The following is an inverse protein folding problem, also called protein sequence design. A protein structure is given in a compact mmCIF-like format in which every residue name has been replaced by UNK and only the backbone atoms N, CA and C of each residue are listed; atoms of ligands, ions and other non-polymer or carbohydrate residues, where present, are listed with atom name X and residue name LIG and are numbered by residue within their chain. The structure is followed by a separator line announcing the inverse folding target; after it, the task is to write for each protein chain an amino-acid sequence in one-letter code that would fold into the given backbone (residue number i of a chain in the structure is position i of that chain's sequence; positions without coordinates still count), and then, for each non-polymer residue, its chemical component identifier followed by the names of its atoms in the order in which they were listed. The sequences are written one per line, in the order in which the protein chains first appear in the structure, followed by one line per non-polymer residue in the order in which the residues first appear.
data_IF_049677678076
#
_entry.id   IF_049677678076
#
_cell.length_a   1.000
_cell.length_b   1.000
_cell.length_c   1.000
_cell.angle_alpha   90.00
_cell.angle_beta   90.00
_cell.angle_gamma   90.00
#
_symmetry.space_group_name_H-M   'P 1'
#
loop_
_entity.id
_entity.type
_entity.pdbx_description
1 polymer ?
#
# COMPACT_ATOMS: atom_id res chain seq x y z
N UNK A 1 7.89 -6.64 -23.06
CA UNK A 1 8.02 -6.41 -21.06
C UNK A 1 9.28 -6.72 -20.85
N UNK A 2 10.09 -5.75 -19.75
CA UNK A 2 11.29 -5.80 -19.13
C UNK A 2 11.05 -6.85 -18.39
N UNK A 3 12.28 -7.79 -18.27
CA UNK A 3 12.20 -9.01 -17.38
C UNK A 3 13.51 -8.31 -16.26
N UNK A 4 12.63 -9.18 -14.93
CA UNK A 4 13.92 -9.30 -13.75
C UNK A 4 14.25 -9.95 -13.17
N UNK A 5 15.16 -10.68 -12.25
CA UNK A 5 15.42 -11.69 -11.41
C UNK A 5 15.09 -11.05 -10.54
N UNK A 6 14.71 -12.01 -9.36
CA UNK A 6 14.71 -12.10 -7.93
C UNK A 6 15.19 -12.90 -7.00
N UNK A 7 15.45 -12.90 -6.02
CA UNK A 7 15.58 -13.96 -4.85
C UNK A 7 14.55 -14.33 -4.29
N UNK A 8 13.93 -15.10 -4.04
CA UNK A 8 13.22 -15.45 -3.06
C UNK A 8 13.53 -16.97 -2.24
N UNK A 9 12.57 -17.05 -1.30
CA UNK A 9 13.08 -18.23 -0.19
C UNK A 9 12.82 -19.57 -0.86
N UNK A 10 13.33 -20.85 -0.80
CA UNK A 10 13.21 -22.07 -1.76
C UNK A 10 11.64 -22.46 -1.00
N UNK A 11 11.12 -22.21 0.00
CA UNK A 11 9.31 -22.14 0.49
C UNK A 11 8.76 -21.74 -0.30
N UNK A 12 9.21 -20.21 -1.07
CA UNK A 12 7.84 -19.58 -1.44
C UNK A 12 8.00 -19.82 -2.74
N UNK A 13 9.44 -20.87 -3.38
CA UNK A 13 9.52 -21.22 -4.39
C UNK A 13 8.78 -22.38 -4.66
N UNK A 14 8.83 -22.93 -3.76
CA UNK A 14 7.55 -24.27 -3.84
C UNK A 14 6.70 -24.03 -3.80
N UNK A 15 5.83 -23.42 -3.08
CA UNK A 15 4.47 -22.77 -3.14
C UNK A 15 3.82 -22.03 -4.38
N UNK A 16 4.98 -21.52 -5.15
CA UNK A 16 4.57 -21.14 -6.61
C UNK A 16 4.51 -21.86 -7.68
N UNK A 17 5.78 -23.02 -6.92
CA UNK A 17 5.51 -24.65 -8.73
C UNK A 17 4.26 -24.83 -8.15
N UNK A 18 4.01 -25.19 -7.21
CA UNK A 18 2.64 -26.09 -6.81
C UNK A 18 1.39 -25.21 -7.58
N UNK A 19 1.06 -23.66 -7.35
CA UNK A 19 -0.18 -23.42 -7.75
C UNK A 19 0.16 -23.14 -9.37
N UNK A 20 1.11 -23.89 -9.73
CA UNK A 20 1.16 -24.05 -11.38
C UNK A 20 1.26 -25.07 -11.55
N UNK A 21 1.43 -25.85 -10.71
CA UNK A 21 1.35 -27.54 -11.42
C UNK A 21 -0.32 -27.82 -10.96
N UNK A 22 -0.65 -27.11 -10.30
CA UNK A 22 -2.24 -27.76 -9.64
C UNK A 22 -3.12 -26.63 -11.03
N UNK A 23 -2.36 -26.01 -12.22
CA UNK A 23 -3.08 -25.35 -12.69
C UNK A 23 -3.49 -24.26 -12.68
N UNK A 24 -3.47 -23.44 -11.50
CA UNK A 24 -4.02 -22.33 -10.89
C UNK A 24 -3.62 -20.99 -11.80
N UNK A 25 -2.37 -21.33 -12.15
CA UNK A 25 -1.36 -20.69 -12.63
C UNK A 25 -0.38 -20.90 -14.11
N UNK A 26 -0.58 -20.21 -15.34
CA UNK A 26 -0.17 -20.33 -16.17
C UNK A 26 1.59 -20.75 -16.34
N UNK A 27 2.03 -19.62 -15.43
CA UNK A 27 3.44 -19.74 -14.91
C UNK A 27 4.41 -19.24 -13.64
N UNK A 28 4.80 -19.29 -13.04
CA UNK A 28 5.25 -18.43 -11.74
C UNK A 28 5.53 -17.27 -12.04
N UNK A 29 5.78 -16.94 -13.64
CA UNK A 29 5.72 -15.09 -13.27
C UNK A 29 4.42 -14.49 -13.46
N UNK A 30 3.19 -15.95 -13.31
CA UNK A 30 2.00 -15.44 -13.75
C UNK A 30 1.72 -15.03 -12.21
N UNK A 31 1.89 -16.41 -11.39
CA UNK A 31 1.93 -16.40 -9.87
C UNK A 31 2.37 -15.10 -8.94
N UNK A 32 3.45 -14.44 -9.77
CA UNK A 32 3.99 -13.02 -8.94
C UNK A 32 3.47 -11.98 -10.08
N UNK A 33 2.85 -11.62 -11.07
CA UNK A 33 2.13 -10.47 -11.37
C UNK A 33 0.82 -10.54 -10.37
N UNK A 34 0.12 -11.70 -10.14
CA UNK A 34 -0.97 -11.71 -9.34
C UNK A 34 -0.93 -11.22 -8.05
N UNK A 35 0.35 -11.76 -7.07
CA UNK A 35 0.36 -11.27 -6.10
C UNK A 35 0.86 -9.84 -5.80
N UNK A 36 1.51 -9.36 -7.02
CA UNK A 36 1.75 -7.60 -7.20
C UNK A 36 0.53 -6.66 -6.91
N UNK A 37 -0.53 -7.30 -8.05
CA UNK A 37 -1.53 -7.11 -8.26
C UNK A 37 -2.12 -6.67 -7.08
N UNK A 38 -2.72 -7.86 -6.39
CA UNK A 38 -2.97 -7.86 -5.28
C UNK A 38 -2.29 -6.76 -3.82
N UNK A 39 -1.39 -7.03 -3.73
CA UNK A 39 -0.56 -5.96 -2.89
C UNK A 39 -0.35 -4.39 -3.18
N UNK A 40 -0.68 -4.03 -4.41
CA UNK A 40 -1.37 -2.55 -4.84
C UNK A 40 -2.65 -2.78 -4.56
N UNK A 41 -3.52 -3.52 -4.98
CA UNK A 41 -5.07 -3.11 -4.48
C UNK A 41 -5.37 -2.98 -2.87
N UNK A 42 -4.61 -3.72 -1.90
CA UNK A 42 -4.72 -3.95 -0.82
C UNK A 42 -3.67 -2.24 0.00
N UNK A 43 -2.55 -2.08 -0.63
CA UNK A 43 -2.01 -0.83 -0.58
C UNK A 43 -2.70 0.62 -0.95
N UNK A 44 -3.61 0.70 -2.31
CA UNK A 44 -4.26 1.42 -2.26
C UNK A 44 -5.58 1.72 -1.71
N UNK A 45 -6.10 0.98 -1.22
CA UNK A 45 -7.33 0.62 -0.10
C UNK A 45 -6.81 1.05 1.26
N UNK A 46 -5.66 0.73 1.85
CA UNK A 46 -5.04 0.83 3.15
C UNK A 46 -4.63 2.59 2.66
N UNK A 47 -4.37 3.09 1.89
CA UNK A 47 -3.85 4.83 1.54
C UNK A 47 -5.16 5.26 1.53
N UNK A 48 -5.86 4.83 1.14
CA UNK A 48 -7.59 5.83 0.54
C UNK A 48 -8.48 6.06 2.17
N UNK A 49 -8.32 4.53 3.01
CA UNK A 49 -8.89 4.53 4.47
C UNK A 49 -8.16 5.61 5.35
N UNK A 50 -6.75 5.75 5.30
CA UNK A 50 -6.19 6.66 5.81
C UNK A 50 -6.42 8.31 5.38
N UNK A 51 -7.08 8.40 4.41
CA UNK A 51 -7.68 9.56 4.07
C UNK A 51 -8.89 9.93 3.58
N UNK A 52 -9.50 9.12 4.37
CA UNK A 52 -10.93 9.65 4.38
C UNK A 52 -11.01 10.68 5.19
N UNK A 53 -11.16 11.98 4.66
CA UNK A 53 -11.53 12.84 4.94
C UNK A 53 -13.06 12.48 6.41
N UNK A 54 -12.42 13.22 7.50
CA UNK A 54 -13.75 13.05 8.51
C UNK A 54 -14.10 14.35 8.15
N UNK A 55 -15.26 14.08 7.43
CA UNK A 55 -16.49 15.28 7.33
C UNK A 55 -16.72 15.34 9.29
N UNK A 56 -16.29 16.89 9.54
CA UNK A 56 -16.99 17.14 10.87
C UNK A 56 -15.95 17.21 12.02
N UNK A 57 -14.71 17.58 11.83
CA UNK A 57 -13.56 17.72 12.69
C UNK A 57 -13.03 18.69 12.42
N UNK A 58 -13.36 20.14 12.70
CA UNK A 58 -11.71 20.93 12.32
C UNK A 58 -10.66 20.66 12.59
N UNK A 59 -9.90 19.81 11.90
CA UNK A 59 -8.30 20.13 12.14
C UNK A 59 -7.92 21.10 11.58
N UNK A 60 -7.80 22.05 12.50
CA UNK A 60 -6.98 23.74 12.30
C UNK A 60 -5.17 22.99 12.23
N UNK A 61 -4.77 23.44 11.34
CA UNK A 61 -3.12 22.68 11.34
C UNK A 61 -2.17 23.18 12.32
N UNK A 62 -1.44 22.69 13.00
CA UNK A 62 -0.59 23.28 13.98
C UNK A 62 -0.42 24.52 14.06
N UNK A 63 0.36 24.73 12.78
CA UNK A 63 0.85 26.06 12.12
C UNK A 63 -0.38 27.03 12.80
N UNK A 64 -1.22 26.83 12.16
CA UNK A 64 -2.70 28.10 12.13
C UNK A 64 -3.06 28.19 13.49
N UNK A 65 -2.65 27.38 14.48
CA UNK A 65 -3.19 27.29 16.04
C UNK A 65 -2.24 27.72 16.74
N UNK A 66 -0.88 28.07 16.17
CA UNK A 66 0.14 29.12 16.72
C UNK A 66 0.43 30.11 15.98
N UNK A 67 -0.07 30.46 14.76
CA UNK A 67 -0.46 31.54 14.81
C UNK A 67 -1.16 32.36 15.44
N UNK A 68 -2.86 32.21 15.73
CA UNK A 68 -3.20 32.62 16.31
C UNK A 68 -3.14 32.79 17.62
N UNK A 69 -2.40 31.72 18.52
CA UNK A 69 -1.94 31.84 19.59
C UNK A 69 -0.91 33.00 20.03
N UNK A 70 0.03 33.41 18.77
CA UNK A 70 0.85 34.21 19.03
C UNK A 70 0.40 35.43 18.77
N UNK A 71 -1.17 35.75 17.95
CA UNK A 71 -1.73 37.26 18.21
C UNK A 71 -2.38 37.65 19.35
N UNK A 72 -2.82 36.35 20.16
CA UNK A 72 -3.53 37.00 21.49
C UNK A 72 -2.45 37.06 22.65
N UNK A 73 -1.05 37.19 22.50
CA UNK A 73 -0.23 37.45 22.90
C UNK A 73 0.38 38.91 23.44
N UNK A 74 -0.10 39.69 22.32
CA UNK A 74 0.09 40.95 21.90
C UNK A 74 -0.85 42.46 22.02
N UNK A 75 -2.07 41.55 22.35
CA UNK A 75 -2.88 42.75 23.06
C UNK A 75 -3.26 43.15 24.27
#
# INVERSE_FOLDING_TARGET
MPMVTVSISPEQAAKMREAVDCGEYASGSEVVRAALRLWFDTNSATGRARRAPSETGEHMNVADLYAAHALKKHG
#
